data_IF_412762291738
#
_entry.id   IF_412762291738
#
_cell.length_a   1.000
_cell.length_b   1.000
_cell.length_c   1.000
_cell.angle_alpha   90.00
_cell.angle_beta   90.00
_cell.angle_gamma   90.00
#
_symmetry.space_group_name_H-M   'P 1'
#
loop_
_entity.id
_entity.type
_entity.pdbx_description
1 polymer ?
#
# COMPACT_ATOMS: atom_id res chain seq x y z
N UNK A 1 -10.09 -5.67 6.74
CA UNK A 1 -10.25 -5.01 8.16
C UNK A 1 -11.15 -3.40 7.77
N UNK A 2 -11.83 -3.11 8.14
CA UNK A 2 -12.27 -1.58 8.24
C UNK A 2 -11.54 -0.46 9.26
N UNK A 3 -11.80 0.80 8.87
CA UNK A 3 -10.80 1.41 9.86
C UNK A 3 -11.19 1.45 10.94
N UNK A 4 -12.11 1.48 11.55
CA UNK A 4 -12.33 1.38 12.94
C UNK A 4 -12.24 0.41 14.12
N UNK A 5 -11.92 -0.64 13.10
CA UNK A 5 -11.54 -2.27 13.84
C UNK A 5 -9.96 -1.81 13.52
N UNK A 6 -9.14 -1.47 13.56
CA UNK A 6 -7.95 -1.25 13.45
C UNK A 6 -7.25 -0.30 14.35
N UNK A 7 -7.93 0.38 15.28
CA UNK A 7 -7.73 0.77 16.48
C UNK A 7 -7.49 -0.72 17.85
N UNK A 8 -8.75 -1.38 17.87
CA UNK A 8 -8.07 -3.36 18.22
C UNK A 8 -7.12 -3.34 18.37
N UNK A 9 -6.33 -3.51 16.86
CA UNK A 9 -5.37 -3.85 16.55
C UNK A 9 -3.64 -3.19 17.13
N UNK A 10 -4.20 -1.59 16.92
CA UNK A 10 -3.50 -0.67 17.68
C UNK A 10 -2.99 -1.15 19.01
N UNK A 11 -4.18 -0.74 19.51
CA UNK A 11 -4.37 -1.02 21.19
C UNK A 11 -3.99 -2.76 21.52
N UNK A 12 -3.88 -4.00 20.70
CA UNK A 12 -3.16 -4.93 21.25
C UNK A 12 -1.66 -5.20 21.12
N UNK A 13 -0.65 -3.98 20.49
CA UNK A 13 0.09 -3.70 20.25
C UNK A 13 1.29 -3.05 21.52
N UNK A 14 0.27 -1.69 21.37
CA UNK A 14 0.52 -0.65 22.62
C UNK A 14 0.42 -1.52 24.06
N UNK A 15 -0.51 -2.61 24.31
CA UNK A 15 -0.67 -3.05 25.48
C UNK A 15 0.58 -3.95 25.90
N UNK A 16 0.86 -4.90 24.70
CA UNK A 16 2.42 -5.41 24.56
C UNK A 16 3.50 -4.77 24.75
N UNK A 17 3.84 -3.46 24.87
CA UNK A 17 4.61 -2.99 25.39
C UNK A 17 5.27 -2.20 24.63
N UNK A 18 4.93 -2.31 23.07
CA UNK A 18 5.45 -1.75 22.05
C UNK A 18 4.74 -0.59 21.57
N UNK A 19 5.63 0.59 21.52
CA UNK A 19 5.01 1.95 21.09
C UNK A 19 5.14 2.26 19.65
N UNK A 20 6.04 1.21 18.79
CA UNK A 20 6.36 1.92 17.41
C UNK A 20 5.00 0.70 16.77
N UNK A 21 3.86 1.37 16.69
CA UNK A 21 3.13 0.78 15.71
C UNK A 21 2.63 1.69 14.65
N UNK A 22 2.80 1.25 13.56
CA UNK A 22 2.10 1.55 12.15
C UNK A 22 1.06 0.94 11.12
N UNK A 23 -0.03 1.43 10.75
CA UNK A 23 -1.26 0.36 10.21
C UNK A 23 -0.62 0.73 8.65
N UNK A 24 -0.70 -0.66 7.92
CA UNK A 24 -1.12 -0.40 7.14
C UNK A 24 -1.98 -0.60 5.74
N UNK A 25 -2.45 0.08 5.00
CA UNK A 25 -3.82 0.24 4.32
C UNK A 25 -3.01 -0.57 2.76
N UNK A 26 -3.84 -1.78 2.42
CA UNK A 26 -3.45 -2.84 1.49
C UNK A 26 -5.07 -2.86 0.87
N UNK A 27 -5.99 -2.46 0.96
CA UNK A 27 -6.84 -2.49 -0.08
C UNK A 27 -7.84 -3.50 1.22
N UNK A 28 -9.17 -3.65 0.35
CA UNK A 28 -9.99 -4.70 0.93
C UNK A 28 -10.79 -4.50 -0.07
N UNK A 29 -11.23 -5.94 -0.10
CA UNK A 29 -11.57 -7.20 -1.08
C UNK A 29 -13.24 -6.38 -1.51
N UNK A 30 -13.72 -5.99 -2.54
CA UNK A 30 -15.13 -5.32 -2.71
C UNK A 30 -15.28 -5.52 -4.29
N UNK A 31 -15.80 -6.94 -4.40
CA UNK A 31 -16.93 -6.50 -5.53
C UNK A 31 -15.73 -6.83 -7.04
N UNK A 32 -15.49 -6.41 -7.52
CA UNK A 32 -14.78 -6.59 -9.05
C UNK A 32 -13.71 -7.46 -9.14
N UNK A 33 -13.42 -8.55 -8.22
CA UNK A 33 -12.54 -9.58 -7.88
C UNK A 33 -10.90 -9.01 -8.10
N UNK A 34 -10.98 -7.86 -7.38
CA UNK A 34 -10.32 -6.59 -7.55
C UNK A 34 -9.61 -6.52 -6.12
N UNK A 35 -8.78 -5.73 -5.49
CA UNK A 35 -8.74 -5.08 -4.35
C UNK A 35 -8.47 -3.80 -4.50
N UNK A 36 -9.62 -2.63 -3.80
CA UNK A 36 -9.83 -1.50 -3.56
C UNK A 36 -9.29 -0.85 -2.44
N UNK A 37 -8.30 0.31 -2.56
CA UNK A 37 -8.21 1.06 -1.97
C UNK A 37 -9.28 2.06 -1.59
N UNK A 38 -9.99 1.93 -0.36
CA UNK A 38 -10.74 3.35 0.47
C UNK A 38 -9.92 4.98 0.71
N UNK A 39 -9.62 5.26 0.01
CA UNK A 39 -8.66 6.60 0.51
C UNK A 39 -9.01 7.47 1.73
N UNK A 40 -10.03 6.99 2.26
CA UNK A 40 -11.24 7.95 3.34
C UNK A 40 -10.64 7.28 4.40
N UNK A 41 -10.19 5.84 4.17
CA UNK A 41 -9.79 5.25 5.48
C UNK A 41 -8.47 5.76 6.01
N UNK A 42 -7.45 6.62 5.10
CA UNK A 42 -6.06 6.61 5.59
C UNK A 42 -6.72 7.98 6.63
N UNK A 43 -7.22 9.02 6.58
CA UNK A 43 -7.33 10.13 7.65
C UNK A 43 -7.85 9.82 9.07
N UNK A 44 -8.70 8.30 8.78
CA UNK A 44 -9.90 8.02 10.35
C UNK A 44 -8.67 6.73 10.69
N UNK A 45 -7.99 6.33 10.02
CA UNK A 45 -7.10 5.27 10.59
C UNK A 45 -5.74 6.25 11.35
N UNK A 46 -5.03 7.61 10.69
CA UNK A 46 -4.31 7.99 11.48
C UNK A 46 -4.92 8.80 12.69
N UNK A 47 -5.60 8.50 13.26
CA UNK A 47 -6.24 8.95 14.24
C UNK A 47 -5.96 7.53 15.80
N UNK A 48 -5.11 6.45 14.94
CA UNK A 48 -4.89 5.61 15.99
C UNK A 48 -3.49 5.12 16.02
N UNK A 49 -2.70 5.44 14.60
CA UNK A 49 -1.35 5.20 14.35
C UNK A 49 -1.29 5.81 12.83
N UNK A 50 0.52 6.18 12.73
CA UNK A 50 1.08 6.70 10.98
C UNK A 50 0.65 5.46 9.92
N UNK A 51 0.24 5.84 8.82
CA UNK A 51 -0.14 5.06 8.05
C UNK A 51 0.80 4.77 6.79
N UNK A 52 0.77 3.75 6.41
CA UNK A 52 1.66 3.14 5.28
C UNK A 52 0.63 2.81 4.46
N UNK A 53 0.70 3.07 2.87
CA UNK A 53 -0.06 2.73 2.02
C UNK A 53 0.91 1.42 1.11
N UNK A 54 0.24 0.25 1.43
CA UNK A 54 0.84 -0.77 0.18
C UNK A 54 0.54 -0.85 -1.22
N UNK A 55 1.40 -0.31 -2.40
CA UNK A 55 1.24 -0.22 -3.62
C UNK A 55 1.56 -1.05 -3.94
N UNK A 56 2.06 -1.85 -3.45
CA UNK A 56 2.27 -3.44 -4.22
C UNK A 56 1.23 -4.27 -4.16
N UNK A 57 0.91 -4.77 -2.75
CA UNK A 57 -0.11 -5.67 -2.57
C UNK A 57 -1.74 -5.54 -2.54
N UNK A 58 -1.61 -4.08 -2.55
CA UNK A 58 -3.24 -3.19 -3.01
C UNK A 58 -3.41 -3.32 -4.36
N UNK A 59 -2.48 -3.45 -5.55
CA UNK A 59 -3.30 -3.88 -6.80
C UNK A 59 -2.62 -5.13 -7.61
N UNK A 60 -2.77 -6.16 -6.53
CA UNK A 60 -2.87 -7.38 -6.69
C UNK A 60 -4.56 -7.91 -7.20
N UNK A 61 -4.36 -8.75 -8.13
CA UNK A 61 -5.74 -9.47 -8.41
C UNK A 61 -5.71 -11.00 -8.04
N UNK A 62 -6.53 -11.06 -6.88
CA UNK A 62 -6.27 -12.41 -6.42
C UNK A 62 -7.81 -13.48 -7.29
N UNK A 63 -7.72 -14.50 -7.36
CA UNK A 63 -8.30 -15.74 -7.41
C UNK A 63 -8.25 -16.10 -8.82
N UNK A 64 -6.95 -15.58 -9.75
CA UNK A 64 -6.82 -16.01 -11.36
C UNK A 64 -6.90 -17.44 -11.61
N UNK A 65 -7.53 -17.60 -12.87
CA UNK A 65 -8.22 -18.79 -13.33
C UNK A 65 -6.64 -19.39 -13.62
N UNK A 66 -5.35 -18.56 -13.83
CA UNK A 66 -4.18 -19.24 -14.03
C UNK A 66 -3.60 -19.87 -12.72
N UNK A 67 -3.84 -19.70 -11.27
CA UNK A 67 -3.68 -20.52 -10.30
C UNK A 67 -2.75 -19.23 -9.42
N UNK A 68 -2.37 -18.40 -10.51
CA UNK A 68 -1.46 -17.11 -9.75
C UNK A 68 -1.33 -15.53 -9.82
N UNK A 69 -1.28 -15.22 -9.14
CA UNK A 69 -2.19 -13.85 -8.68
C UNK A 69 -1.37 -12.65 -9.67
N UNK A 70 -2.69 -11.94 -9.92
CA UNK A 70 -2.19 -11.20 -11.22
C UNK A 70 -1.84 -9.65 -10.93
N UNK A 71 -1.61 -8.81 -11.33
CA UNK A 71 -1.28 -7.51 -10.58
C UNK A 71 -1.58 -6.49 -12.01
N UNK A 72 -1.67 -5.50 -11.19
CA UNK A 72 -1.24 -3.61 -12.28
C UNK A 72 -0.20 -3.11 -11.39
N UNK A 73 0.55 -3.44 -12.36
CA UNK A 73 1.96 -2.35 -12.28
C UNK A 73 2.23 -1.13 -12.79
N UNK A 74 1.33 -0.56 -13.95
CA UNK A 74 1.18 0.37 -14.36
C UNK A 74 0.39 1.54 -13.57
N UNK A 75 -0.20 1.01 -12.21
CA UNK A 75 -1.06 1.99 -11.61
C UNK A 75 -0.60 2.05 -10.44
N UNK A 76 1.06 1.26 -10.00
CA UNK A 76 1.75 1.67 -8.65
C UNK A 76 1.38 3.23 -8.64
N UNK A 77 2.86 3.86 -9.52
CA UNK A 77 2.88 5.81 -9.60
C UNK A 77 1.18 6.30 -9.12
N UNK A 78 0.39 5.98 -9.62
CA UNK A 78 -1.04 6.52 -9.68
C UNK A 78 -1.44 6.20 -7.97
N UNK A 79 -1.23 5.19 -7.61
CA UNK A 79 -1.69 4.75 -6.45
C UNK A 79 -1.27 5.46 -5.35
N UNK A 80 0.16 5.35 -5.25
CA UNK A 80 1.05 5.69 -4.23
C UNK A 80 1.18 7.65 -4.41
N UNK A 81 0.79 8.24 -5.60
CA UNK A 81 0.64 9.99 -5.61
C UNK A 81 -0.75 9.81 -4.88
N UNK A 82 -1.99 9.18 -5.26
CA UNK A 82 -3.17 8.88 -4.35
C UNK A 82 -3.17 9.30 -2.70
N UNK A 83 -2.15 8.09 -2.50
CA UNK A 83 -2.16 7.95 -1.31
C UNK A 83 -1.23 9.11 -0.46
N UNK A 84 -0.35 9.65 -0.81
CA UNK A 84 0.64 10.22 -0.27
C UNK A 84 -0.44 12.16 -0.40
N UNK A 85 -1.50 12.23 -0.93
CA UNK A 85 -2.42 13.30 -1.43
C UNK A 85 -3.46 13.48 -0.15
N UNK A 86 -3.64 11.78 0.12
CA UNK A 86 -4.65 11.90 1.22
C UNK A 86 -4.40 11.56 2.71
N UNK A 87 -2.80 12.02 3.03
CA UNK A 87 -2.30 11.61 4.29
C UNK A 87 -1.54 10.40 4.82
N UNK A 88 -1.10 9.95 3.69
CA UNK A 88 -0.50 8.44 3.59
C UNK A 88 1.01 9.41 4.64
N UNK A 89 0.94 8.62 5.44
CA UNK A 89 3.12 9.36 6.07
C UNK A 89 3.93 8.36 5.57
N UNK A 90 3.61 7.19 5.00
CA UNK A 90 4.79 6.71 3.90
C UNK A 90 3.99 5.46 2.89
N UNK A 91 5.00 4.75 2.14
CA UNK A 91 4.43 3.75 1.15
C UNK A 91 5.67 2.59 1.22
N UNK A 92 4.67 1.45 1.05
CA UNK A 92 5.48 0.32 1.19
C UNK A 92 5.45 0.30 -0.21
N UNK A 93 6.57 -0.30 -1.01
CA UNK A 93 6.82 -0.37 -2.41
C UNK A 93 7.99 -1.91 -2.56
N UNK A 94 7.48 -3.02 -3.37
CA UNK A 94 8.51 -3.92 -3.61
C UNK A 94 9.02 -3.63 -4.81
N UNK A 95 10.46 -3.54 -4.71
CA UNK A 95 11.31 -3.55 -6.26
C UNK A 95 11.99 -4.72 -6.41
N UNK A 96 12.28 -4.70 -7.93
CA UNK A 96 13.35 -6.30 -8.31
C UNK A 96 14.11 -5.70 -9.71
N UNK A 97 15.06 -6.10 -9.82
CA UNK A 97 16.17 -5.39 -11.07
C UNK A 97 15.37 -6.00 -11.86
N UNK A 98 14.10 -7.43 -12.00
CA UNK A 98 14.07 -7.77 -13.25
C UNK A 98 12.80 -8.40 -12.67
N UNK A 99 11.16 -7.60 -12.48
CA UNK A 99 10.46 -8.32 -11.62
C UNK A 99 9.78 -9.89 -12.81
N UNK A 100 9.81 -9.52 -13.72
CA UNK A 100 9.31 -10.86 -13.88
C UNK A 100 10.62 -12.23 -13.89
N UNK A 101 11.28 -12.09 -13.34
CA UNK A 101 12.62 -13.21 -12.74
C UNK A 101 12.14 -13.35 -10.91
N UNK A 102 10.92 -12.87 -10.73
CA UNK A 102 11.15 -12.39 -8.95
C UNK A 102 10.49 -14.27 -8.74
N UNK A 103 10.75 -14.67 -7.59
CA UNK A 103 10.33 -15.79 -7.17
C UNK A 103 8.60 -15.73 -6.26
N UNK A 104 8.25 -14.67 -6.22
CA UNK A 104 6.53 -14.00 -5.75
C UNK A 104 6.62 -12.59 -6.13
N UNK A 105 5.43 -12.57 -5.91
CA UNK A 105 4.57 -11.07 -6.72
C UNK A 105 5.61 -9.97 -7.90
N UNK A 106 5.79 -10.87 -8.92
CA UNK A 106 6.56 -9.94 -9.56
C UNK A 106 5.56 -9.26 -10.93
N UNK A 107 4.19 -9.82 -10.52
CA UNK A 107 3.35 -9.02 -11.49
C UNK A 107 3.13 -7.74 -10.47
N UNK A 108 3.40 -7.26 -9.62
CA UNK A 108 3.05 -6.26 -8.73
C UNK A 108 4.22 -4.95 -8.44
N UNK A 109 5.60 -6.09 -8.90
CA UNK A 109 6.93 -5.02 -8.30
C UNK A 109 7.03 -3.92 -9.76
N UNK A 110 7.50 -2.92 -8.83
CA UNK A 110 8.16 -2.09 -9.19
C UNK A 110 9.83 -2.19 -10.16
N UNK A 111 9.56 -2.06 -11.10
CA UNK A 111 11.49 -2.53 -11.40
C UNK A 111 12.34 -0.87 -10.71
N UNK A 112 13.62 -1.66 -10.03
CA UNK A 112 14.39 -0.80 -9.37
C UNK A 112 14.95 0.52 -9.95
N UNK A 113 15.22 0.24 -10.94
CA UNK A 113 15.57 1.52 -11.80
C UNK A 113 14.51 2.84 -12.16
N UNK A 114 13.02 2.32 -11.76
CA UNK A 114 12.06 3.92 -11.82
C UNK A 114 12.28 4.31 -10.53
N UNK A 115 12.41 3.36 -9.58
CA UNK A 115 12.09 3.51 -7.84
C UNK A 115 12.36 4.87 -7.27
N UNK A 116 14.26 5.75 -7.85
CA UNK A 116 14.85 7.21 -7.76
C UNK A 116 13.60 8.05 -8.37
N UNK A 117 13.01 7.60 -9.34
CA UNK A 117 11.85 8.29 -10.12
C UNK A 117 10.34 8.94 -9.63
N UNK A 118 10.14 7.88 -8.75
CA UNK A 118 9.06 7.71 -8.69
C UNK A 118 8.95 8.19 -6.77
N UNK A 119 9.84 7.89 -6.13
CA UNK A 119 10.03 8.54 -4.74
C UNK A 119 10.17 10.32 -4.93
N UNK A 120 10.73 11.07 -5.84
CA UNK A 120 11.37 12.01 -6.31
C UNK A 120 10.18 12.28 -6.11
N UNK A 121 9.06 11.82 -7.51
CA UNK A 121 7.40 13.02 -7.60
C UNK A 121 7.26 12.87 -5.83
N UNK A 122 6.81 11.74 -5.50
CA UNK A 122 6.00 11.56 -4.35
C UNK A 122 6.68 12.71 -2.90
N UNK A 123 7.76 12.90 -2.97
CA UNK A 123 8.42 13.78 -2.05
C UNK A 123 8.31 15.12 -2.87
N UNK A 124 8.37 15.51 -4.07
CA UNK A 124 7.62 16.98 -4.33
C UNK A 124 5.99 16.90 -3.42
N UNK A 125 5.10 16.31 -4.47
CA UNK A 125 3.80 16.13 -3.88
C UNK A 125 3.63 16.22 -2.64
N UNK A 126 4.38 15.69 -1.51
CA UNK A 126 4.21 15.79 0.05
C UNK A 126 4.98 17.13 0.61
N UNK A 127 5.54 17.68 -0.43
CA UNK A 127 6.29 19.09 -0.05
C UNK A 127 5.11 20.04 -0.46
N UNK A 128 4.19 20.16 -1.15
CA UNK A 128 3.38 20.80 -1.34
C UNK A 128 1.94 21.06 -1.35
N UNK A 129 1.52 20.13 0.45
CA UNK A 129 0.37 19.66 0.58
C UNK A 129 0.75 20.14 2.06
#
# INVERSE_FOLDING_TARGET
MDSTSMSYAVDKVLQSGNNNVLITERGSMFGYQDLVVDFRNIPKMKVYAPVILDVTHSLQKPNQESGVTGGQPDLIETIAKAGIVTGADGIFIETHSDPKSAKSDGKNMLPIEDLDELISKLVRIKSSI
#
